data_IF_969735153384
#
_entry.id   IF_969735153384
#
_cell.length_a   1.000
_cell.length_b   1.000
_cell.length_c   1.000
_cell.angle_alpha   90.00
_cell.angle_beta   90.00
_cell.angle_gamma   90.00
#
_symmetry.space_group_name_H-M   'P 1'
#
loop_
_entity.id
_entity.type
_entity.pdbx_description
1 polymer ?
#
# COMPACT_ATOMS: atom_id res chain seq x y z
N UNK A 1 -7.78 34.25 0.88
CA UNK A 1 -7.83 33.95 -0.84
C UNK A 1 -6.56 35.10 -1.24
N UNK A 2 -5.40 35.66 -0.76
CA UNK A 2 -4.04 36.21 -0.76
C UNK A 2 -3.52 35.54 -1.94
N UNK A 3 -3.50 34.30 -2.38
CA UNK A 3 -2.41 33.76 -3.41
C UNK A 3 -3.23 33.31 -4.53
N UNK A 4 -4.39 33.49 -4.84
CA UNK A 4 -5.17 33.48 -5.93
C UNK A 4 -5.41 34.94 -6.51
N UNK A 5 -5.62 36.30 -5.49
CA UNK A 5 -4.83 37.32 -5.90
C UNK A 5 -3.77 37.72 -6.36
N UNK A 6 -2.54 36.91 -6.33
CA UNK A 6 -1.40 37.02 -6.68
C UNK A 6 -1.09 36.07 -8.25
N UNK A 7 -2.54 36.28 -8.75
CA UNK A 7 -2.38 35.00 -9.84
C UNK A 7 -1.66 33.55 -10.12
N UNK A 8 -1.90 33.27 -8.47
CA UNK A 8 -1.00 31.67 -8.80
C UNK A 8 -1.96 30.66 -8.54
N UNK A 9 -2.44 29.56 -9.38
CA UNK A 9 -3.60 28.41 -9.47
C UNK A 9 -2.83 27.85 -8.34
N UNK A 10 -3.31 27.66 -7.44
CA UNK A 10 -3.67 27.35 -6.71
C UNK A 10 -4.08 25.47 -6.88
N UNK A 11 -4.72 25.26 -7.71
CA UNK A 11 -5.46 24.11 -8.06
C UNK A 11 -3.91 22.90 -8.70
N UNK A 12 -3.85 23.55 -9.50
CA UNK A 12 -2.29 23.42 -10.39
C UNK A 12 -0.77 23.47 -9.65
N UNK A 13 -1.03 24.15 -8.48
CA UNK A 13 0.32 23.81 -7.30
C UNK A 13 0.38 22.55 -6.58
N UNK A 14 -0.97 22.66 -6.36
CA UNK A 14 -1.60 21.31 -5.46
C UNK A 14 -1.33 20.25 -6.13
N UNK A 15 -1.96 20.08 -7.62
CA UNK A 15 -1.52 18.62 -8.27
C UNK A 15 -0.16 18.77 -8.45
N UNK A 16 0.62 19.25 -8.90
CA UNK A 16 2.10 19.23 -9.00
C UNK A 16 2.76 18.32 -7.75
N UNK A 17 2.44 19.29 -6.47
CA UNK A 17 2.84 18.57 -5.50
C UNK A 17 2.54 17.12 -4.51
N UNK A 18 1.01 16.41 -4.96
CA UNK A 18 0.69 15.51 -5.08
C UNK A 18 1.16 14.28 -6.18
N UNK A 19 1.38 14.84 -7.19
CA UNK A 19 2.36 14.17 -8.46
C UNK A 19 3.70 13.88 -7.87
N UNK A 20 4.11 14.87 -7.76
CA UNK A 20 5.75 14.69 -6.85
C UNK A 20 6.31 13.66 -5.86
N UNK A 21 5.00 13.91 -4.99
CA UNK A 21 4.53 12.92 -3.81
C UNK A 21 4.49 11.41 -4.68
N UNK A 22 3.52 11.17 -5.33
CA UNK A 22 3.39 9.72 -5.88
C UNK A 22 4.63 9.35 -6.32
N UNK A 23 4.82 10.00 -7.34
CA UNK A 23 6.41 9.68 -7.77
C UNK A 23 7.95 8.98 -7.05
N UNK A 24 7.46 9.95 -6.01
CA UNK A 24 8.85 9.94 -4.78
C UNK A 24 8.31 8.48 -4.03
N UNK A 25 6.75 8.42 -3.99
CA UNK A 25 6.69 7.25 -3.38
C UNK A 25 7.03 5.84 -4.19
N UNK A 26 6.59 5.77 -5.40
CA UNK A 26 6.53 5.13 -6.35
C UNK A 26 8.15 4.38 -6.77
N UNK A 27 8.99 5.75 -6.53
CA UNK A 27 10.58 5.22 -7.11
C UNK A 27 10.78 4.98 -5.37
N UNK A 28 10.67 5.14 -4.05
CA UNK A 28 10.67 4.82 -3.09
C UNK A 28 10.67 2.95 -2.91
N UNK A 29 9.27 2.95 -3.33
CA UNK A 29 8.90 1.04 -3.79
C UNK A 29 9.62 0.59 -4.51
N UNK A 30 9.31 1.18 -5.64
CA UNK A 30 10.95 0.57 -6.58
C UNK A 30 12.33 -0.04 -6.18
N UNK A 31 13.26 0.54 -5.66
CA UNK A 31 14.51 0.63 -5.09
C UNK A 31 14.33 -0.36 -3.50
N UNK A 32 13.10 -0.10 -2.79
CA UNK A 32 12.80 -1.67 -1.73
C UNK A 32 12.66 -3.14 -2.46
N UNK A 33 11.18 -2.80 -3.56
CA UNK A 33 11.55 -3.89 -4.19
C UNK A 33 12.76 -4.83 -4.96
N UNK A 34 13.73 -3.62 -5.62
CA UNK A 34 14.87 -4.54 -5.86
C UNK A 34 15.91 -4.86 -4.85
N UNK A 35 15.54 -4.17 -3.64
CA UNK A 35 16.79 -4.70 -2.99
C UNK A 35 16.57 -6.00 -1.78
N UNK A 36 14.64 -6.55 -1.65
CA UNK A 36 14.51 -7.54 -1.78
C UNK A 36 14.56 -8.67 -2.34
N UNK A 37 14.34 -8.40 -4.05
CA UNK A 37 14.70 -9.43 -4.76
C UNK A 37 16.06 -9.79 -4.51
N UNK A 38 17.06 -9.20 -4.20
CA UNK A 38 18.69 -9.37 -3.88
C UNK A 38 18.88 -10.42 -2.91
N UNK A 39 17.85 -10.53 -2.15
CA UNK A 39 17.79 -11.30 -0.64
C UNK A 39 17.45 -12.57 -1.30
N UNK A 40 18.70 -13.83 -0.65
CA UNK A 40 18.27 -14.76 -0.75
C UNK A 40 17.27 -15.52 -0.12
N UNK A 41 16.37 -14.88 1.27
CA UNK A 41 15.73 -15.55 2.26
C UNK A 41 14.43 -14.25 2.53
N UNK A 42 13.54 -14.72 2.47
CA UNK A 42 12.52 -14.10 2.98
C UNK A 42 12.01 -14.49 4.13
N UNK A 43 12.05 -13.29 5.20
CA UNK A 43 11.27 -12.99 6.59
C UNK A 43 10.01 -13.50 7.09
N UNK A 44 9.65 -14.21 8.06
CA UNK A 44 8.06 -14.37 8.45
C UNK A 44 7.71 -12.57 8.43
N UNK A 45 8.48 -12.25 9.12
CA UNK A 45 8.05 -10.56 9.56
C UNK A 45 8.37 -9.79 8.39
N UNK A 46 7.21 -8.41 7.87
CA UNK A 46 7.52 -7.46 6.70
C UNK A 46 8.93 -6.58 7.43
N UNK A 47 9.28 -6.03 6.70
CA UNK A 47 10.33 -5.64 6.75
C UNK A 47 10.34 -4.18 6.84
N UNK A 48 10.95 -3.55 7.66
CA UNK A 48 10.59 -1.77 8.55
C UNK A 48 10.46 -1.32 7.25
N UNK A 49 11.82 -1.41 6.16
CA UNK A 49 11.58 -0.27 4.83
C UNK A 49 10.10 -0.52 4.40
N UNK A 50 9.40 -1.39 4.39
CA UNK A 50 8.12 -1.84 3.76
C UNK A 50 6.97 -1.17 4.29
N UNK A 51 6.92 -1.59 5.97
CA UNK A 51 5.78 -1.07 6.72
C UNK A 51 6.48 0.83 6.74
N UNK A 52 7.54 1.59 6.29
CA UNK A 52 7.41 2.70 6.28
C UNK A 52 6.76 3.73 4.90
N UNK A 53 7.21 3.00 3.95
CA UNK A 53 6.76 3.26 3.06
C UNK A 53 5.53 3.13 2.50
N UNK A 54 4.39 2.17 3.11
CA UNK A 54 3.05 1.91 3.33
C UNK A 54 2.28 2.69 4.09
N UNK A 55 3.10 3.00 5.22
CA UNK A 55 2.63 4.84 6.09
C UNK A 55 3.03 5.57 5.54
N UNK A 56 4.17 5.95 4.98
CA UNK A 56 3.98 7.32 3.99
C UNK A 56 3.32 7.60 2.64
N UNK A 57 2.45 6.82 2.30
CA UNK A 57 1.98 6.06 1.37
C UNK A 57 0.23 6.59 2.00
N UNK A 58 -0.06 5.69 2.67
CA UNK A 58 -1.43 5.58 3.23
C UNK A 58 -1.59 6.85 4.47
N UNK A 59 -0.69 6.85 5.08
CA UNK A 59 -0.75 8.05 6.82
C UNK A 59 -1.17 6.45 7.71
N UNK A 60 -2.18 7.09 8.09
CA UNK A 60 -2.80 6.11 9.65
C UNK A 60 -4.07 5.76 9.20
N UNK A 61 -4.20 5.71 7.84
CA UNK A 61 -5.93 5.45 7.44
C UNK A 61 -5.88 4.05 6.57
N UNK A 62 -6.88 3.17 6.77
CA UNK A 62 -7.21 1.97 5.78
C UNK A 62 -7.06 2.83 4.47
N UNK A 63 -6.43 1.72 3.68
CA UNK A 63 -6.26 1.73 2.30
C UNK A 63 -7.67 1.48 1.29
N UNK A 64 -8.50 0.88 1.99
CA UNK A 64 -9.97 0.62 1.01
C UNK A 64 -10.68 2.34 0.67
N UNK A 65 -10.82 2.33 -0.16
CA UNK A 65 -11.23 4.05 -0.89
C UNK A 65 -12.29 4.16 0.07
N UNK A 66 -13.23 5.39 0.71
CA UNK A 66 -13.80 5.94 1.26
C UNK A 66 -13.61 5.61 2.71
N UNK A 67 -12.82 4.35 2.98
CA UNK A 67 -12.88 4.40 4.62
C UNK A 67 -11.95 5.30 4.92
N UNK A 68 -12.54 6.01 6.55
CA UNK A 68 -11.84 6.57 7.33
C UNK A 68 -11.28 5.93 8.45
N UNK A 69 -11.28 5.21 8.48
CA UNK A 69 -11.09 4.27 10.03
C UNK A 69 -9.64 4.39 9.87
N UNK A 70 -8.82 4.48 11.31
CA UNK A 70 -7.74 3.81 11.18
C UNK A 70 -6.88 2.46 10.94
N UNK A 71 -5.32 2.38 10.16
CA UNK A 71 -5.39 1.38 9.87
C UNK A 71 -4.51 0.29 10.73
N UNK A 72 -5.08 -1.01 11.31
CA UNK A 72 -4.64 -1.83 12.44
C UNK A 72 -3.95 -3.08 11.73
N UNK A 73 -3.85 -3.26 10.49
CA UNK A 73 -3.50 -4.53 10.55
C UNK A 73 -2.71 -4.17 9.04
N UNK A 74 -1.26 -4.80 8.68
CA UNK A 74 -1.24 -4.53 7.28
C UNK A 74 -1.70 -6.32 6.47
N UNK A 75 -1.76 -6.41 5.27
CA UNK A 75 -2.74 -7.28 4.59
C UNK A 75 -2.14 -7.27 3.18
N UNK A 76 -1.39 -8.98 2.92
CA UNK A 76 -1.05 -9.64 1.53
C UNK A 76 -1.66 -9.20 0.61
N UNK A 77 -1.95 -8.45 -0.49
CA UNK A 77 -3.28 -8.17 -1.39
C UNK A 77 -2.93 -9.56 -2.35
N UNK A 78 -1.51 -9.68 -2.41
CA UNK A 78 -0.84 -11.23 -3.13
C UNK A 78 -1.20 -11.79 -2.27
N UNK A 79 -1.29 -13.22 -2.25
CA UNK A 79 -1.09 -14.46 -1.60
C UNK A 79 0.22 -14.64 -0.88
N UNK A 80 1.08 -14.18 0.29
CA UNK A 80 2.26 -14.49 0.94
C UNK A 80 3.00 -15.95 0.41
N UNK A 81 1.57 -17.05 0.57
CA UNK A 81 2.04 -18.51 0.25
C UNK A 81 2.35 -18.71 -1.22
N UNK A 82 1.48 -17.60 -2.16
CA UNK A 82 2.34 -17.70 -3.56
C UNK A 82 3.32 -16.92 -3.95
N UNK A 83 3.53 -16.15 -3.53
CA UNK A 83 4.86 -14.98 -3.85
C UNK A 83 5.76 -15.01 -3.45
N UNK A 84 5.57 -15.64 -1.76
CA UNK A 84 6.59 -15.47 -0.58
C UNK A 84 7.34 -14.05 -0.61
N UNK A 85 6.89 -12.78 -0.91
CA UNK A 85 7.28 -11.33 -1.11
C UNK A 85 6.39 -10.58 -0.11
N UNK A 86 7.36 -9.55 0.24
CA UNK A 86 6.60 -8.56 0.72
C UNK A 86 7.26 -7.16 0.29
N UNK A 87 6.63 -7.06 -1.16
CA UNK A 87 6.59 -6.09 -2.15
C UNK A 87 5.77 -5.08 -1.77
N UNK A 88 6.36 -3.65 -1.47
CA UNK A 88 5.10 -2.97 -1.30
C UNK A 88 3.91 -2.56 -1.88
N UNK A 89 3.95 -2.39 -3.36
CA UNK A 89 3.08 -2.96 -4.13
C UNK A 89 1.82 -3.91 -3.90
N UNK A 90 1.91 -4.95 -2.71
CA UNK A 90 1.33 -6.11 -2.70
C UNK A 90 1.23 -5.95 -1.31
N UNK A 91 0.84 -4.86 -0.28
CA UNK A 91 1.10 -5.06 0.79
C UNK A 91 0.11 -3.54 1.14
N UNK A 92 -1.30 -3.98 1.81
CA UNK A 92 -2.32 -2.76 2.19
C UNK A 92 -2.41 -2.33 3.63
N UNK A 93 -2.31 -1.42 3.89
CA UNK A 93 -2.40 -1.18 5.43
C UNK A 93 -4.35 -0.95 5.46
N UNK A 94 -5.52 -2.03 6.17
CA UNK A 94 -6.12 -2.33 6.48
C UNK A 94 -7.13 -1.56 7.88
N UNK A 95 -8.19 -1.50 8.07
CA UNK A 95 -8.77 -1.34 9.68
C UNK A 95 -8.90 -2.77 9.92
N UNK A 96 -9.69 -3.00 11.38
CA UNK A 96 -9.77 -4.72 11.44
C UNK A 96 -11.32 -5.33 10.53
N UNK A 97 -12.13 -4.41 10.30
CA UNK A 97 -13.00 -4.80 9.34
C UNK A 97 -12.88 -5.34 8.20
N UNK A 98 -12.26 -4.44 7.50
CA UNK A 98 -11.63 -4.39 6.24
C UNK A 98 -10.73 -5.96 5.87
N UNK A 99 -9.70 -6.10 7.07
CA UNK A 99 -8.90 -6.95 6.61
C UNK A 99 -9.74 -8.47 6.93
N UNK A 100 -10.63 -8.36 7.79
CA UNK A 100 -11.60 -9.76 8.13
C UNK A 100 -12.11 -9.71 6.43
N UNK A 101 -12.33 -8.88 6.01
CA UNK A 101 -13.43 -8.64 4.58
C UNK A 101 -12.60 -9.24 3.48
N UNK A 102 -11.66 -8.95 3.31
CA UNK A 102 -10.03 -9.89 2.71
C UNK A 102 -9.82 -11.14 2.35
N UNK A 103 -10.22 -11.06 3.94
CA UNK A 103 -9.90 -12.90 3.66
C UNK A 103 -10.46 -14.00 3.79
N UNK A 104 -11.59 -12.87 3.68
CA UNK A 104 -12.96 -13.67 3.47
C UNK A 104 -13.00 -14.41 1.70
N UNK A 105 -13.18 -13.14 1.19
CA UNK A 105 -13.46 -13.03 -0.41
C UNK A 105 -11.55 -14.18 -0.95
N UNK A 106 -10.89 -14.06 -0.09
CA UNK A 106 -9.42 -14.96 -0.30
C UNK A 106 -9.93 -16.35 -0.34
N UNK A 107 -10.65 -16.40 0.94
CA UNK A 107 -11.24 -18.06 1.17
C UNK A 107 -11.64 -18.66 0.16
N UNK A 108 -12.95 -17.81 -0.04
CA UNK A 108 -14.24 -17.75 -0.97
C UNK A 108 -13.02 -18.20 -2.47
N UNK A 109 -11.89 -17.91 -3.30
CA UNK A 109 -11.53 -17.83 -4.28
C UNK A 109 -10.89 -19.46 -4.05
N UNK A 110 -10.52 -20.11 -2.65
CA UNK A 110 -9.70 -21.21 -2.74
C UNK A 110 -10.91 -22.42 -2.98
N UNK A 111 -12.22 -21.81 -2.70
CA UNK A 111 -13.10 -23.66 -2.83
C UNK A 111 -13.66 -23.17 -4.42
N UNK A 112 -13.54 -22.06 -5.08
CA UNK A 112 -13.64 -22.20 -6.61
C UNK A 112 -12.70 -22.56 -7.61
N UNK A 113 -11.44 -22.53 -6.97
CA UNK A 113 -10.49 -23.12 -8.09
C UNK A 113 -9.35 -24.28 -7.60
N UNK A 114 -10.49 -25.07 -6.81
CA UNK A 114 -9.73 -27.01 -6.65
C UNK A 114 -10.15 -27.26 -7.63
N UNK A 115 -9.49 -27.76 -8.59
CA UNK A 115 -9.72 -29.14 -9.80
C UNK A 115 -9.77 -30.51 -8.57
N UNK A 116 -11.06 -30.87 -8.82
CA UNK A 116 -11.03 -32.66 -8.35
C UNK A 116 -9.87 -33.29 -9.73
#
# INVERSE_FOLDING_TARGET
MELQQKGIDLNQLLAEFLNKREEKIEKEKADITEKLEKKSKVSRSIPASVKRIIQKEHGTKCAIPTCRKPSEHLHHTLRFAMSQSHYPHYIAPLCRQHHLIAHSIDRNFQDHVAPK
#
